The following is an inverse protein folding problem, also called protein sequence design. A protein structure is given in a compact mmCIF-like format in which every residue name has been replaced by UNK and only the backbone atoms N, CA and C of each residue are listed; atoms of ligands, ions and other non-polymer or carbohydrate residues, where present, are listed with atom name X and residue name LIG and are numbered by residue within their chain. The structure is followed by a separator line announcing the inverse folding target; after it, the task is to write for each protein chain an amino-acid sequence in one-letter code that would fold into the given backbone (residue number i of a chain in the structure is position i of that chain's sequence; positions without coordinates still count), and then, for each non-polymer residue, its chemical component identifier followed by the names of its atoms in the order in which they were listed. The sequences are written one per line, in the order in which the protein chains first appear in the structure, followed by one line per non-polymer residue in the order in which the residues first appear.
data_IF_239696795443
#
_entry.id   IF_239696795443
#
_cell.length_a   1.000
_cell.length_b   1.000
_cell.length_c   1.000
_cell.angle_alpha   90.00
_cell.angle_beta   90.00
_cell.angle_gamma   90.00
#
_symmetry.space_group_name_H-M   'P 1'
#
loop_
_entity.id
_entity.type
_entity.pdbx_description
1 polymer ?
#
# COMPACT_ATOMS: atom_id res chain seq x y z
N UNK A 1 -64.70 -25.55 -17.94
CA UNK A 1 -64.23 -24.25 -17.25
C UNK A 1 -63.01 -24.62 -16.64
N UNK A 2 -61.87 -24.05 -17.27
CA UNK A 2 -61.69 -22.85 -17.49
C UNK A 2 -60.49 -22.45 -16.38
N UNK A 3 -59.45 -21.83 -16.89
CA UNK A 3 -58.59 -20.88 -16.35
C UNK A 3 -57.78 -20.81 -15.49
N UNK A 4 -56.43 -20.98 -15.78
CA UNK A 4 -55.05 -20.81 -15.20
C UNK A 4 -53.89 -20.70 -15.84
N UNK A 5 -53.89 -20.74 -17.75
CA UNK A 5 -52.96 -20.48 -18.02
C UNK A 5 -52.42 -19.01 -18.69
N UNK A 6 -53.17 -17.92 -18.33
CA UNK A 6 -52.82 -16.46 -18.67
C UNK A 6 -51.70 -16.00 -17.71
N UNK A 7 -51.11 -16.62 -16.94
CA UNK A 7 -49.98 -15.95 -15.89
C UNK A 7 -49.16 -16.54 -16.35
N UNK A 8 -48.91 -17.66 -17.13
CA UNK A 8 -47.58 -18.02 -17.68
C UNK A 8 -47.11 -17.36 -19.12
N UNK A 9 -48.36 -16.88 -19.32
CA UNK A 9 -48.23 -15.65 -20.77
C UNK A 9 -47.92 -14.40 -20.37
N UNK A 10 -48.34 -14.08 -19.28
CA UNK A 10 -47.68 -12.58 -18.67
C UNK A 10 -46.39 -12.41 -18.69
N UNK A 11 -45.56 -13.48 -17.50
CA UNK A 11 -44.33 -13.82 -17.32
C UNK A 11 -42.96 -13.72 -18.71
N UNK A 12 -43.87 -14.17 -19.65
CA UNK A 12 -43.37 -14.66 -20.73
C UNK A 12 -42.99 -13.13 -21.79
N UNK A 13 -43.98 -12.28 -21.73
CA UNK A 13 -43.65 -10.83 -22.45
C UNK A 13 -42.85 -9.83 -21.54
N UNK A 14 -42.30 -10.32 -20.40
CA UNK A 14 -41.41 -9.20 -19.98
C UNK A 14 -39.83 -9.95 -19.92
N UNK A 15 -39.52 -11.30 -20.62
CA UNK A 15 -37.92 -11.56 -20.94
C UNK A 15 -38.09 -11.20 -22.28
N UNK A 16 -38.77 -10.89 -23.24
CA UNK A 16 -37.93 -11.21 -24.51
C UNK A 16 -38.68 -9.87 -25.29
N UNK A 17 -38.82 -8.42 -25.67
CA UNK A 17 -39.77 -7.48 -26.23
C UNK A 17 -39.77 -7.46 -27.78
N UNK A 18 -39.18 -8.03 -28.20
CA UNK A 18 -39.01 -7.93 -29.71
C UNK A 18 -40.02 -8.99 -30.71
N UNK A 19 -41.31 -9.94 -30.06
CA UNK A 19 -41.98 -10.76 -30.39
C UNK A 19 -42.75 -10.06 -31.41
N UNK A 20 -43.50 -9.83 -32.79
CA UNK A 20 -44.60 -9.22 -33.38
C UNK A 20 -45.42 -10.34 -32.45
N UNK A 21 -47.14 -9.31 -32.48
CA UNK A 21 -47.98 -10.29 -31.76
C UNK A 21 -48.67 -11.16 -33.12
N UNK A 22 -49.58 -12.25 -32.71
CA UNK A 22 -50.13 -13.19 -33.24
C UNK A 22 -51.40 -12.30 -34.42
N UNK A 23 -51.77 -11.56 -34.62
CA UNK A 23 -52.64 -11.16 -35.02
C UNK A 23 -52.44 -10.20 -36.32
N UNK A 24 -51.56 -10.92 -37.44
CA UNK A 24 -51.43 -10.76 -38.53
C UNK A 24 -51.22 -12.43 -39.65
N UNK A 25 -53.05 -12.56 -39.61
CA UNK A 25 -53.33 -13.00 -40.53
C UNK A 25 -54.42 -12.66 -41.33
N UNK A 26 -53.73 -11.92 -42.80
CA UNK A 26 -54.50 -11.50 -43.89
C UNK A 26 -54.95 -12.98 -44.73
N UNK A 27 -55.78 -12.96 -44.84
CA UNK A 27 -56.50 -13.33 -46.06
C UNK A 27 -56.42 -14.12 -47.35
N UNK A 28 -56.09 -14.98 -47.77
CA UNK A 28 -56.10 -15.80 -49.60
C UNK A 28 -57.34 -15.88 -49.73
N UNK A 29 -58.51 -15.49 -50.61
CA UNK A 29 -59.33 -16.07 -51.15
C UNK A 29 -59.25 -17.53 -51.41
N UNK A 30 -60.79 -17.96 -51.24
CA UNK A 30 -61.57 -18.98 -51.44
C UNK A 30 -61.67 -18.94 -52.80
N UNK A 31 -61.28 -19.91 -53.99
CA UNK A 31 -61.51 -20.81 -55.19
C UNK A 31 -61.45 -22.22 -55.43
N UNK A 32 -62.31 -22.38 -56.05
CA UNK A 32 -62.61 -23.17 -56.83
C UNK A 32 -62.34 -24.94 -56.44
N UNK A 33 -63.35 -25.26 -55.80
CA UNK A 33 -63.13 -27.19 -55.89
C UNK A 33 -63.20 -27.85 -57.11
N UNK A 34 -62.16 -28.79 -56.73
CA UNK A 34 -61.96 -29.75 -57.58
C UNK A 34 -61.42 -30.74 -57.15
N UNK A 35 -61.78 -31.91 -57.80
CA UNK A 35 -61.88 -33.03 -56.95
C UNK A 35 -61.22 -34.22 -56.47
N UNK A 36 -61.21 -34.99 -55.10
CA UNK A 36 -60.16 -35.70 -54.83
C UNK A 36 -59.87 -37.10 -55.50
N UNK A 37 -58.62 -36.91 -55.62
CA UNK A 37 -58.49 -38.30 -55.90
C UNK A 37 -57.75 -39.60 -54.58
N UNK A 38 -58.19 -40.34 -54.70
CA UNK A 38 -57.22 -41.38 -53.29
C UNK A 38 -56.19 -41.63 -53.60
N UNK A 39 -55.32 -40.89 -52.14
CA UNK A 39 -54.01 -41.61 -51.67
C UNK A 39 -54.07 -42.80 -51.24
N UNK A 40 -53.87 -43.75 -52.09
CA UNK A 40 -53.07 -45.00 -51.58
C UNK A 40 -51.93 -44.53 -50.88
N UNK A 41 -52.22 -45.39 -49.86
CA UNK A 41 -50.55 -45.95 -49.03
C UNK A 41 -49.82 -46.67 -49.65
N UNK A 42 -48.86 -46.08 -50.23
CA UNK A 42 -47.73 -46.60 -51.17
C UNK A 42 -46.24 -46.82 -49.35
N UNK A 43 -46.49 -47.52 -48.32
CA UNK A 43 -45.43 -47.81 -47.79
C UNK A 43 -43.94 -47.71 -48.65
N UNK A 44 -43.37 -47.05 -47.98
CA UNK A 44 -41.82 -46.87 -48.28
C UNK A 44 -41.29 -48.23 -48.54
N UNK A 45 -40.07 -48.61 -49.42
CA UNK A 45 -40.15 -50.04 -49.59
C UNK A 45 -38.37 -50.21 -48.82
N UNK A 46 -38.50 -51.09 -48.12
CA UNK A 46 -37.91 -51.76 -46.97
C UNK A 46 -36.56 -52.11 -47.53
N UNK A 47 -35.58 -51.14 -47.21
CA UNK A 47 -34.23 -51.30 -47.95
C UNK A 47 -33.66 -52.64 -47.35
N UNK A 48 -33.33 -53.24 -48.54
CA UNK A 48 -32.78 -54.68 -48.37
C UNK A 48 -31.37 -54.69 -47.32
N UNK A 49 -31.53 -55.72 -47.00
CA UNK A 49 -30.33 -55.67 -45.52
C UNK A 49 -29.14 -55.25 -46.26
N UNK A 50 -28.82 -55.99 -47.63
CA UNK A 50 -27.43 -55.29 -48.25
C UNK A 50 -27.27 -54.17 -48.87
N UNK A 51 -28.19 -52.94 -48.85
CA UNK A 51 -28.38 -51.81 -48.93
C UNK A 51 -27.52 -50.92 -47.35
N UNK A 52 -28.12 -51.42 -46.44
CA UNK A 52 -27.79 -50.67 -45.33
C UNK A 52 -26.42 -51.15 -44.77
N UNK A 53 -26.30 -52.25 -45.18
CA UNK A 53 -24.62 -53.10 -44.91
C UNK A 53 -23.67 -52.49 -45.98
N UNK A 54 -23.83 -52.07 -46.69
CA UNK A 54 -23.23 -51.25 -48.44
C UNK A 54 -23.05 -49.79 -47.15
N UNK A 55 -23.71 -49.15 -46.73
CA UNK A 55 -23.32 -47.70 -46.59
C UNK A 55 -23.49 -47.67 -44.64
N UNK A 56 -23.04 -48.74 -43.97
CA UNK A 56 -22.40 -48.69 -42.64
C UNK A 56 -21.15 -48.88 -43.50
N UNK A 57 -20.65 -50.30 -44.63
CA UNK A 57 -19.02 -50.33 -45.27
C UNK A 57 -18.72 -48.83 -45.35
N UNK A 58 -19.42 -48.14 -45.87
CA UNK A 58 -19.00 -46.86 -46.83
C UNK A 58 -18.73 -45.89 -45.80
N UNK A 59 -19.52 -45.77 -45.08
CA UNK A 59 -19.47 -44.72 -43.21
C UNK A 59 -18.03 -45.19 -42.49
N UNK A 60 -17.91 -46.39 -42.17
CA UNK A 60 -16.67 -47.11 -42.11
C UNK A 60 -15.46 -46.92 -43.20
N UNK A 61 -14.97 -47.24 -44.08
CA UNK A 61 -14.09 -46.77 -45.15
C UNK A 61 -14.21 -44.88 -45.05
N UNK A 62 -15.08 -44.33 -45.17
CA UNK A 62 -15.05 -42.43 -45.09
C UNK A 62 -14.41 -42.41 -43.35
N UNK A 63 -14.84 -42.83 -42.89
CA UNK A 63 -14.03 -42.75 -41.06
C UNK A 63 -12.52 -43.32 -41.37
N UNK A 64 -12.57 -44.28 -41.44
CA UNK A 64 -10.75 -45.04 -42.23
C UNK A 64 -10.12 -43.73 -43.10
N UNK A 65 -10.42 -43.33 -43.93
CA UNK A 65 -10.18 -42.51 -45.30
C UNK A 65 -10.15 -41.17 -44.26
N UNK A 66 -11.16 -40.57 -43.48
CA UNK A 66 -10.85 -38.97 -43.04
C UNK A 66 -9.50 -39.38 -41.56
N UNK A 67 -9.74 -40.58 -40.95
CA UNK A 67 -8.43 -40.75 -39.84
C UNK A 67 -7.29 -40.63 -40.64
N UNK A 68 -7.29 -41.57 -41.80
CA UNK A 68 -5.98 -41.81 -42.66
C UNK A 68 -5.48 -40.40 -43.34
N UNK A 69 -6.24 -39.65 -43.85
CA UNK A 69 -6.11 -38.32 -43.85
C UNK A 69 -5.99 -37.83 -43.27
N UNK A 70 -6.17 -37.09 -42.22
CA UNK A 70 -5.48 -36.65 -40.63
C UNK A 70 -4.20 -37.18 -40.19
N UNK A 71 -4.33 -38.29 -40.12
CA UNK A 71 -2.85 -39.00 -39.26
C UNK A 71 -1.53 -38.70 -40.35
N UNK A 72 -1.81 -38.55 -41.90
CA UNK A 72 -0.76 -38.74 -43.22
C UNK A 72 -0.59 -36.88 -43.20
N UNK A 73 -1.41 -36.49 -43.14
CA UNK A 73 -1.26 -34.85 -43.61
C UNK A 73 -0.85 -34.26 -42.15
N UNK A 74 -1.67 -34.18 -41.10
CA UNK A 74 -2.01 -33.31 -39.98
C UNK A 74 -0.71 -34.17 -38.53
N UNK A 75 -0.53 -35.53 -38.44
CA UNK A 75 0.17 -36.36 -37.90
C UNK A 75 1.70 -35.73 -37.62
N UNK A 76 2.03 -36.41 -39.47
CA UNK A 76 3.19 -35.62 -39.32
C UNK A 76 3.77 -34.02 -38.10
N UNK A 77 3.02 -33.34 -38.95
CA UNK A 77 3.08 -31.94 -38.47
C UNK A 77 3.17 -31.62 -37.27
N UNK A 78 2.11 -32.19 -36.28
CA UNK A 78 1.98 -32.38 -35.30
C UNK A 78 2.57 -33.42 -34.17
N UNK A 79 3.65 -34.55 -35.00
CA UNK A 79 4.49 -34.78 -33.93
C UNK A 79 5.62 -33.75 -34.00
N UNK A 80 5.70 -32.86 -35.51
CA UNK A 80 7.11 -32.03 -35.52
C UNK A 80 6.94 -30.74 -33.98
N UNK A 81 5.40 -30.42 -33.52
CA UNK A 81 5.03 -29.36 -32.57
C UNK A 81 5.34 -29.62 -31.35
N UNK A 82 5.06 -31.30 -31.14
CA UNK A 82 5.12 -32.35 -29.99
C UNK A 82 6.48 -32.09 -29.50
N UNK A 83 7.44 -32.60 -30.67
CA UNK A 83 9.28 -32.39 -30.27
C UNK A 83 9.53 -31.17 -29.92
N UNK A 84 9.30 -30.34 -31.05
CA UNK A 84 9.50 -29.04 -30.91
C UNK A 84 8.77 -28.32 -29.12
N UNK A 85 7.71 -28.83 -28.98
CA UNK A 85 7.22 -28.16 -27.50
C UNK A 85 8.35 -29.06 -26.36
N UNK A 86 8.53 -30.20 -26.55
CA UNK A 86 9.61 -31.42 -25.71
C UNK A 86 10.82 -30.73 -26.06
N UNK A 87 11.57 -29.96 -26.97
CA UNK A 87 12.79 -29.70 -26.63
C UNK A 87 12.76 -28.22 -25.89
N UNK A 88 11.82 -27.25 -26.50
CA UNK A 88 11.54 -25.94 -25.88
C UNK A 88 11.42 -26.08 -23.98
N UNK A 89 10.33 -27.27 -23.93
CA UNK A 89 10.67 -27.42 -22.36
C UNK A 89 11.42 -28.01 -21.39
N UNK A 90 12.63 -28.78 -22.59
CA UNK A 90 13.68 -29.60 -21.69
C UNK A 90 14.94 -28.39 -21.79
N UNK A 91 15.04 -27.80 -22.89
CA UNK A 91 15.86 -26.63 -22.94
C UNK A 91 15.84 -25.79 -22.25
N UNK A 92 14.50 -25.57 -21.84
CA UNK A 92 13.74 -24.10 -20.56
C UNK A 92 13.98 -24.47 -19.41
N UNK A 93 13.69 -25.77 -19.17
CA UNK A 93 14.55 -26.05 -18.08
C UNK A 93 15.64 -25.98 -17.27
N UNK A 94 16.60 -26.48 -18.53
CA UNK A 94 18.00 -26.19 -18.26
C UNK A 94 18.31 -24.98 -18.17
N UNK A 95 17.54 -23.97 -18.83
CA UNK A 95 18.44 -22.75 -18.66
C UNK A 95 18.12 -22.22 -17.57
N UNK A 96 16.48 -22.58 -16.79
CA UNK A 96 16.17 -22.20 -15.68
C UNK A 96 16.43 -22.76 -14.49
N UNK A 97 17.21 -23.57 -14.20
CA UNK A 97 18.02 -24.61 -13.59
C UNK A 97 19.67 -23.89 -13.68
N UNK A 98 20.10 -23.46 -14.63
CA UNK A 98 21.14 -22.65 -14.56
C UNK A 98 21.01 -21.12 -14.26
N UNK A 99 20.05 -20.20 -14.55
CA UNK A 99 19.65 -19.03 -14.24
C UNK A 99 19.76 -18.84 -12.69
N UNK A 100 18.86 -19.78 -12.06
CA UNK A 100 18.70 -20.30 -10.59
C UNK A 100 20.19 -20.50 -9.90
N UNK A 101 20.64 -20.81 -10.38
CA UNK A 101 21.93 -21.23 -10.10
C UNK A 101 23.34 -20.88 -9.82
N UNK A 102 22.87 -19.87 -10.96
CA UNK A 102 24.03 -18.17 -10.86
C UNK A 102 23.09 -17.35 -9.80
N UNK A 103 22.28 -17.20 -10.19
CA UNK A 103 21.65 -16.13 -8.90
C UNK A 103 21.47 -16.71 -7.43
N UNK A 104 21.46 -17.85 -7.13
CA UNK A 104 22.06 -18.27 -5.92
C UNK A 104 23.17 -18.48 -5.18
N UNK A 105 24.38 -18.82 -6.48
CA UNK A 105 25.66 -18.45 -6.47
C UNK A 105 26.18 -16.74 -6.03
N UNK A 106 25.63 -16.16 -6.95
CA UNK A 106 25.63 -14.66 -6.42
C UNK A 106 25.75 -14.23 -4.87
N UNK A 107 24.15 -14.57 -4.65
CA UNK A 107 23.84 -14.53 -3.65
C UNK A 107 23.95 -14.07 -2.29
N UNK A 108 24.62 -15.85 -2.50
CA UNK A 108 25.88 -16.46 -1.44
C UNK A 108 26.77 -15.87 -1.44
N UNK A 109 27.89 -15.36 -1.94
CA UNK A 109 29.23 -14.38 -2.42
C UNK A 109 28.74 -13.10 -1.65
N UNK A 110 27.30 -12.65 -1.75
CA UNK A 110 27.14 -10.89 -1.31
C UNK A 110 26.79 -11.37 0.19
N UNK A 111 26.97 -12.75 1.03
CA UNK A 111 26.95 -12.95 2.16
C UNK A 111 25.48 -13.18 2.68
N UNK A 112 24.61 -13.17 1.86
CA UNK A 112 22.70 -12.89 1.98
C UNK A 112 22.51 -14.18 3.02
N UNK A 113 21.85 -13.94 3.63
CA UNK A 113 21.21 -15.33 4.57
C UNK A 113 20.23 -16.46 3.64
N UNK A 114 21.08 -17.37 4.33
CA UNK A 114 20.71 -18.95 3.24
C UNK A 114 19.16 -18.97 3.00
N UNK A 115 18.35 -18.84 3.87
CA UNK A 115 16.88 -18.79 3.70
C UNK A 115 16.32 -18.05 2.57
N UNK A 116 16.47 -16.58 2.52
CA UNK A 116 16.56 -15.60 1.99
C UNK A 116 17.17 -15.60 0.25
N UNK A 117 18.10 -16.72 0.30
CA UNK A 117 18.74 -17.30 -0.90
C UNK A 117 17.65 -18.38 -1.47
N UNK A 118 17.48 -19.21 -1.22
CA UNK A 118 16.76 -20.66 -1.42
C UNK A 118 15.42 -19.82 -1.02
N UNK A 119 14.80 -19.11 -0.96
CA UNK A 119 13.17 -18.72 -0.90
C UNK A 119 13.36 -17.71 -2.67
N UNK A 120 14.05 -17.01 -2.53
CA UNK A 120 13.98 -15.98 -4.01
C UNK A 120 14.50 -17.17 -4.49
N UNK A 121 15.91 -18.22 -5.10
CA UNK A 121 15.83 -19.10 -5.82
C UNK A 121 14.83 -19.60 -6.59
N UNK A 122 13.98 -20.15 -5.61
CA UNK A 122 12.70 -21.30 -5.98
C UNK A 122 11.82 -20.25 -6.77
N UNK A 123 11.58 -19.17 -6.07
CA UNK A 123 10.50 -18.20 -7.07
C UNK A 123 10.86 -18.24 -8.15
N UNK A 124 12.21 -17.48 -8.38
CA UNK A 124 12.60 -17.38 -9.95
C UNK A 124 12.69 -18.97 -10.45
N UNK A 125 12.64 -20.16 -9.79
CA UNK A 125 12.72 -20.83 -10.49
C UNK A 125 11.08 -21.34 -11.21
N UNK A 126 10.64 -20.81 -10.06
CA UNK A 126 9.19 -21.54 -10.24
C UNK A 126 8.20 -20.58 -11.34
N UNK A 127 8.37 -19.27 -11.07
CA UNK A 127 8.32 -18.74 -11.87
C UNK A 127 8.63 -18.51 -13.28
N UNK A 128 9.71 -19.11 -13.74
CA UNK A 128 10.61 -19.24 -15.31
C UNK A 128 9.76 -20.48 -15.67
N UNK A 129 9.89 -21.82 -15.09
CA UNK A 129 8.74 -22.88 -15.11
C UNK A 129 7.42 -22.84 -15.81
N UNK A 130 6.92 -22.04 -15.68
CA UNK A 130 5.43 -21.74 -15.36
C UNK A 130 5.88 -20.82 -16.87
N UNK A 131 6.28 -19.71 -17.12
CA UNK A 131 6.23 -19.29 -18.27
C UNK A 131 7.12 -20.00 -19.72
N UNK A 132 8.21 -21.45 -19.34
CA UNK A 132 8.08 -22.11 -20.25
C UNK A 132 7.53 -23.17 -20.60
N UNK A 133 6.10 -23.81 -19.60
CA UNK A 133 5.21 -24.54 -19.85
C UNK A 133 4.44 -23.99 -20.76
N UNK A 134 3.87 -22.28 -20.30
CA UNK A 134 3.08 -21.70 -21.56
C UNK A 134 3.89 -22.02 -23.10
N UNK A 135 4.85 -21.33 -23.03
CA UNK A 135 5.32 -21.22 -24.09
C UNK A 135 5.35 -22.51 -25.17
N UNK A 136 5.42 -23.70 -23.95
CA UNK A 136 5.41 -25.37 -24.61
C UNK A 136 4.55 -25.71 -24.60
N UNK A 137 3.37 -25.19 -24.60
CA UNK A 137 2.09 -25.67 -24.96
C UNK A 137 1.41 -24.42 -26.30
N UNK A 138 1.83 -23.32 -26.07
CA UNK A 138 1.39 -22.68 -26.79
C UNK A 138 1.78 -23.07 -28.36
N UNK A 139 3.26 -23.85 -28.81
CA UNK A 139 3.80 -24.65 -29.76
C UNK A 139 3.01 -25.45 -30.05
N UNK A 140 2.33 -26.31 -29.45
CA UNK A 140 1.73 -27.19 -29.78
C UNK A 140 0.44 -27.10 -30.43
N UNK A 141 0.37 -25.69 -30.77
CA UNK A 141 -1.20 -25.11 -30.79
C UNK A 141 -2.29 -25.23 -29.68
N UNK A 142 -2.32 -25.94 -28.56
CA UNK A 142 -3.18 -25.13 -27.48
C UNK A 142 -3.35 -23.82 -26.89
N UNK A 143 -4.36 -23.30 -26.86
CA UNK A 143 -5.17 -21.61 -26.76
C UNK A 143 -4.66 -21.39 -25.57
N UNK A 144 -3.53 -20.92 -25.04
CA UNK A 144 -2.98 -20.52 -23.64
C UNK A 144 -3.87 -19.50 -23.49
N UNK A 145 -4.54 -18.65 -23.93
CA UNK A 145 -5.17 -17.16 -23.22
C UNK A 145 -5.73 -17.45 -21.91
N UNK A 146 -6.75 -18.45 -21.91
CA UNK A 146 -7.27 -18.42 -20.56
C UNK A 146 -6.67 -18.80 -19.36
N UNK A 147 -5.46 -19.57 -19.51
CA UNK A 147 -4.04 -19.80 -18.62
C UNK A 147 -3.39 -18.68 -18.50
N UNK A 148 -3.27 -18.09 -19.32
CA UNK A 148 -2.07 -16.93 -19.20
C UNK A 148 -3.28 -15.67 -18.23
N UNK A 149 -4.20 -15.59 -18.78
CA UNK A 149 -5.17 -14.58 -17.93
C UNK A 149 -5.04 -15.46 -16.33
N UNK A 150 -6.04 -16.11 -16.31
CA UNK A 150 -5.86 -16.50 -15.05
C UNK A 150 -4.39 -16.20 -14.09
N UNK A 151 -3.18 -16.73 -15.22
CA UNK A 151 -1.63 -16.49 -14.12
C UNK A 151 -1.53 -14.97 -14.14
N UNK A 152 -2.00 -13.87 -14.71
CA UNK A 152 -1.74 -12.99 -14.66
C UNK A 152 -2.53 -12.18 -13.52
N UNK A 153 -3.86 -12.53 -13.24
CA UNK A 153 -4.81 -12.04 -12.19
C UNK A 153 -4.58 -12.57 -11.05
N UNK A 154 -3.57 -14.10 -10.73
CA UNK A 154 -3.07 -14.23 -9.76
C UNK A 154 -1.93 -14.11 -9.56
N UNK A 155 -1.21 -12.99 -10.43
CA UNK A 155 0.24 -12.61 -9.96
C UNK A 155 -0.08 -11.14 -9.92
N UNK A 156 -1.32 -10.60 -10.47
CA UNK A 156 -1.83 -9.39 -9.83
C UNK A 156 -2.13 -9.18 -8.36
N UNK A 157 -2.86 -10.44 -8.05
CA UNK A 157 -3.60 -10.57 -6.43
C UNK A 157 -1.97 -10.86 -5.75
N UNK A 158 -1.39 -11.33 -5.97
CA UNK A 158 -0.01 -11.73 -5.21
C UNK A 158 0.89 -10.16 -5.06
N UNK A 159 0.64 -9.14 -6.12
CA UNK A 159 1.32 -7.95 -6.47
C UNK A 159 0.90 -7.26 -5.38
N UNK A 160 -0.58 -6.82 -5.18
CA UNK A 160 -1.14 -5.94 -4.76
C UNK A 160 -1.26 -6.61 -3.03
N UNK A 161 -0.92 -7.93 -2.60
CA UNK A 161 -0.65 -8.69 -1.31
C UNK A 161 0.55 -7.70 -0.82
N UNK A 162 1.75 -7.76 -1.81
CA UNK A 162 3.24 -7.18 -1.53
C UNK A 162 2.92 -6.42 -1.95
N UNK A 163 2.47 -5.12 -1.83
CA UNK A 163 2.08 -3.95 -2.26
C UNK A 163 3.19 -2.69 -0.96
N UNK A 164 2.66 -3.44 0.34
CA UNK A 164 3.64 -2.84 0.97
C UNK A 164 4.36 -3.34 1.56
N UNK A 165 5.12 -4.12 1.66
CA UNK A 165 6.35 -4.97 1.71
C UNK A 165 6.91 -4.12 0.85
N UNK A 166 6.54 -4.35 -0.57
CA UNK A 166 7.67 -3.36 -1.62
C UNK A 166 7.94 -1.81 -1.70
N UNK A 167 6.87 -1.45 -0.95
CA UNK A 167 7.07 -0.13 -0.28
C UNK A 167 7.85 0.31 0.42
N UNK A 168 8.08 -0.28 1.32
CA UNK A 168 8.98 -0.51 2.64
C UNK A 168 10.44 -0.66 1.76
N UNK A 169 10.62 -1.60 1.32
CA UNK A 169 11.55 -1.94 0.44
C UNK A 169 12.33 -0.86 -0.32
N UNK A 170 11.31 -0.02 -1.40
CA UNK A 170 11.90 1.12 -1.67
C UNK A 170 11.98 2.13 -1.07
N UNK A 171 11.31 2.39 0.22
CA UNK A 171 11.58 3.43 0.90
C UNK A 171 13.69 3.13 1.19
N UNK A 172 13.62 2.09 2.12
CA UNK A 172 14.63 1.53 1.97
C UNK A 172 16.00 2.13 1.65
N UNK A 173 16.06 1.76 0.02
CA UNK A 173 16.54 1.84 -0.66
C UNK A 173 16.95 3.74 -1.16
N UNK A 174 15.78 4.01 -0.97
CA UNK A 174 15.57 5.46 -1.28
C UNK A 174 16.53 6.29 0.18
N UNK A 175 16.59 5.88 1.55
CA UNK A 175 16.98 6.31 2.66
C UNK A 175 18.02 5.76 2.29
N UNK A 176 19.02 5.07 1.88
CA UNK A 176 20.00 4.11 2.02
C UNK A 176 20.76 5.51 0.80
N UNK A 177 20.82 5.21 -0.18
CA UNK A 177 20.82 6.60 -1.08
C UNK A 177 20.96 7.92 -0.93
N UNK A 178 19.92 8.74 -0.97
CA UNK A 178 19.46 9.88 -0.20
C UNK A 178 20.30 10.19 1.08
N UNK A 179 20.75 9.55 2.17
CA UNK A 179 21.10 9.72 3.31
C UNK A 179 20.29 11.25 3.96
N UNK A 180 18.75 11.15 4.29
CA UNK A 180 18.57 12.14 5.10
C UNK A 180 19.12 11.91 6.42
N UNK A 181 19.34 11.23 6.93
CA UNK A 181 19.47 10.96 8.01
C UNK A 181 20.57 9.72 8.57
N UNK A 182 22.36 9.97 9.17
CA UNK A 182 22.96 8.32 9.55
C UNK A 182 22.69 8.07 11.15
N UNK A 183 23.42 6.69 11.24
CA UNK A 183 23.14 6.00 12.44
C UNK A 183 23.82 6.95 13.63
N UNK A 184 23.33 7.25 14.58
CA UNK A 184 23.49 8.39 15.67
C UNK A 184 23.07 9.52 15.58
N UNK A 185 22.22 10.01 14.57
CA UNK A 185 20.93 11.12 14.35
C UNK A 185 19.96 10.97 15.56
N UNK A 186 20.09 11.82 16.43
CA UNK A 186 18.39 12.14 16.92
C UNK A 186 17.45 12.42 15.49
N UNK A 187 16.47 11.69 15.69
CA UNK A 187 15.30 12.26 14.87
C UNK A 187 13.78 11.65 15.16
N UNK A 188 13.01 12.58 14.70
CA UNK A 188 11.85 12.77 14.78
C UNK A 188 10.94 12.11 13.38
N UNK A 189 10.56 11.19 13.03
CA UNK A 189 10.33 10.34 12.40
C UNK A 189 9.33 9.43 12.33
N UNK A 190 7.79 9.61 11.45
CA UNK A 190 7.12 8.00 11.66
C UNK A 190 6.21 8.39 13.06
N UNK A 191 6.26 9.44 13.40
CA UNK A 191 5.72 9.94 14.61
C UNK A 191 6.24 9.37 16.10
N UNK A 192 7.41 9.43 15.85
CA UNK A 192 8.17 8.51 16.84
C UNK A 192 9.56 9.30 16.95
N UNK A 193 10.20 9.86 18.14
CA UNK A 193 11.27 10.72 18.59
C UNK A 193 12.76 9.40 18.76
N UNK A 194 13.56 9.87 18.53
CA UNK A 194 14.47 8.66 18.82
C UNK A 194 15.94 8.93 18.09
N UNK A 195 16.82 8.38 18.59
CA UNK A 195 18.18 8.17 18.02
C UNK A 195 18.95 7.12 16.99
N UNK A 196 18.92 7.11 15.48
CA UNK A 196 19.03 5.95 14.43
C UNK A 196 19.96 5.03 15.51
N UNK A 197 19.36 3.85 15.26
CA UNK A 197 20.91 2.69 15.51
C UNK A 197 20.66 2.43 14.33
N UNK A 198 19.81 1.88 13.56
CA UNK A 198 20.01 0.73 12.40
C UNK A 198 19.20 1.60 10.80
N UNK A 199 19.84 1.52 10.01
CA UNK A 199 18.79 1.77 8.92
C UNK A 199 18.83 0.19 8.03
N UNK A 200 17.75 -0.62 7.88
CA UNK A 200 17.47 -1.73 7.45
C UNK A 200 17.09 -1.97 5.86
N UNK A 201 16.83 -2.91 5.32
CA UNK A 201 15.99 -2.43 3.84
C UNK A 201 14.43 -2.01 4.37
N UNK A 202 13.84 -3.11 5.18
CA UNK A 202 12.28 -2.81 5.23
C UNK A 202 12.19 -1.74 6.85
N UNK A 203 12.87 -1.81 7.30
CA UNK A 203 12.94 -0.69 8.45
C UNK A 203 13.42 -0.29 8.57
N UNK A 204 13.59 1.14 10.25
CA UNK A 204 14.83 1.73 10.87
C UNK A 204 14.25 1.65 12.06
N UNK A 205 15.54 1.40 12.40
CA UNK A 205 15.58 1.47 14.02
C UNK A 205 16.07 2.42 14.91
N UNK A 206 15.15 2.99 15.85
CA UNK A 206 15.77 4.07 16.43
C UNK A 206 15.62 3.42 18.19
N UNK A 207 16.68 4.54 19.18
CA UNK A 207 16.32 4.30 20.13
C UNK A 207 15.92 5.37 20.91
N UNK A 208 14.87 5.48 21.87
CA UNK A 208 14.72 6.88 22.44
C UNK A 208 15.47 6.79 23.62
N UNK A 209 15.47 8.26 24.29
CA UNK A 209 15.76 8.61 25.32
C UNK A 209 15.74 7.44 27.03
N UNK A 210 14.93 7.37 26.72
CA UNK A 210 14.25 5.98 27.84
C UNK A 210 15.02 4.65 27.63
N UNK A 211 16.08 4.65 26.72
CA UNK A 211 16.35 3.07 26.18
C UNK A 211 15.28 2.29 26.27
N UNK A 212 14.41 2.61 25.19
CA UNK A 212 13.87 1.38 24.45
C UNK A 212 13.94 1.91 22.77
N UNK A 213 13.68 0.66 22.28
CA UNK A 213 14.04 0.41 20.97
C UNK A 213 12.63 0.38 20.55
N UNK A 214 12.48 1.45 19.34
CA UNK A 214 11.46 1.42 18.23
C UNK A 214 11.78 1.18 16.82
N UNK A 215 11.16 0.20 16.49
CA UNK A 215 10.91 -0.57 14.96
C UNK A 215 10.14 0.18 14.05
N UNK A 216 10.58 0.98 13.15
CA UNK A 216 9.43 1.74 12.44
C UNK A 216 9.76 1.28 11.34
N UNK A 217 9.08 0.74 10.18
CA UNK A 217 8.42 0.90 8.44
C UNK A 217 9.59 1.76 7.89
N UNK A 218 9.92 1.69 6.64
CA UNK A 218 10.80 2.75 6.26
C UNK A 218 9.55 3.43 5.66
N UNK A 219 8.60 2.73 4.96
CA UNK A 219 7.79 3.51 4.20
C UNK A 219 7.39 4.60 4.80
N UNK A 220 6.81 4.32 6.16
CA UNK A 220 6.35 5.53 7.31
C UNK A 220 7.42 6.86 7.40
N UNK A 221 8.47 6.35 7.34
CA UNK A 221 9.51 7.39 7.66
C UNK A 221 9.40 8.27 6.52
N UNK A 222 8.97 7.82 4.99
CA UNK A 222 9.48 8.13 3.86
C UNK A 222 7.71 9.29 3.48
N UNK A 223 7.00 8.97 4.15
CA UNK A 223 5.81 9.49 3.51
C UNK A 223 5.55 10.60 4.61
N UNK A 224 5.97 10.90 5.78
CA UNK A 224 5.89 12.44 6.51
C UNK A 224 7.26 12.96 6.52
N UNK A 225 7.49 14.05 7.15
CA UNK A 225 8.66 15.27 7.35
C UNK A 225 9.48 14.20 8.33
N UNK A 226 10.74 14.42 8.42
CA UNK A 226 11.72 13.68 8.64
C UNK A 226 12.32 15.14 9.40
N UNK A 227 12.21 15.14 10.36
CA UNK A 227 13.05 16.38 11.45
C UNK A 227 14.42 15.46 11.96
N UNK A 228 15.37 15.99 11.79
CA UNK A 228 17.05 15.60 12.09
C UNK A 228 17.45 16.96 12.98
N UNK A 229 17.46 16.19 14.18
CA UNK A 229 17.86 17.33 15.78
C UNK A 229 19.36 17.39 15.48
N UNK A 230 20.44 16.58 14.64
CA UNK A 230 21.63 16.73 14.69
C UNK A 230 22.47 16.99 13.28
N UNK A 231 21.46 17.13 12.50
CA UNK A 231 22.06 17.83 11.16
C UNK A 231 22.96 18.97 11.34
N UNK A 232 22.27 19.69 12.34
CA UNK A 232 22.62 20.69 12.36
C UNK A 232 23.56 21.29 13.47
N UNK A 233 25.06 21.86 13.20
CA UNK A 233 26.02 22.10 14.79
C UNK A 233 25.31 22.84 15.83
N UNK A 234 24.66 23.51 15.81
CA UNK A 234 23.85 24.37 16.83
C UNK A 234 22.40 24.60 16.28
N UNK A 235 21.94 24.71 18.04
CA UNK A 235 20.32 24.54 17.72
C UNK A 235 19.80 25.76 18.68
N UNK A 236 18.46 26.74 18.53
CA UNK A 236 18.23 27.32 19.24
C UNK A 236 17.22 27.00 20.32
N UNK A 237 18.05 27.16 21.48
CA UNK A 237 17.09 27.27 22.64
C UNK A 237 15.69 28.21 23.09
N UNK A 238 14.87 28.10 23.27
CA UNK A 238 13.58 28.78 23.56
C UNK A 238 12.94 28.79 24.83
N UNK A 239 13.30 29.98 25.72
CA UNK A 239 12.96 29.35 26.94
C UNK A 239 11.66 30.89 27.30
N UNK A 240 10.60 30.18 27.57
CA UNK A 240 9.47 31.18 28.11
C UNK A 240 9.82 31.62 29.90
N UNK A 241 10.21 32.81 30.44
CA UNK A 241 10.16 33.24 31.47
C UNK A 241 9.16 34.28 32.03
N UNK A 242 7.99 33.90 32.74
CA UNK A 242 7.38 34.98 33.76
C UNK A 242 7.97 35.76 34.44
N UNK A 243 7.84 36.87 34.61
CA UNK A 243 7.54 38.05 35.55
C UNK A 243 6.75 38.89 36.39
N UNK A 244 6.91 38.90 37.65
CA UNK A 244 5.89 40.12 37.89
C UNK A 244 5.23 41.50 37.35
N UNK A 245 3.99 41.72 37.68
CA UNK A 245 3.68 43.04 36.76
C UNK A 245 4.44 44.13 37.42
N UNK A 246 4.68 44.41 38.70
CA UNK A 246 5.52 45.40 39.67
C UNK A 246 7.34 45.04 39.32
N UNK A 247 7.59 44.16 38.78
CA UNK A 247 8.90 44.20 38.35
C UNK A 247 9.39 45.03 37.16
N UNK A 248 10.83 45.91 37.64
CA UNK A 248 11.03 46.19 36.81
C UNK A 248 11.75 45.63 35.40
N UNK A 249 10.47 45.56 34.39
CA UNK A 249 10.53 44.90 33.14
C UNK A 249 12.33 45.47 32.44
N UNK A 250 12.84 46.79 32.22
CA UNK A 250 14.31 46.58 31.78
C UNK A 250 15.43 46.01 32.61
N UNK A 251 15.16 45.78 34.44
CA UNK A 251 15.95 45.46 35.41
C UNK A 251 15.90 43.97 34.57
N UNK A 252 15.07 43.17 34.78
CA UNK A 252 14.81 41.66 34.35
C UNK A 252 15.40 41.47 33.14
N UNK A 253 14.98 42.33 31.87
CA UNK A 253 16.01 42.10 30.60
C UNK A 253 17.13 42.30 30.99
N UNK A 254 17.81 42.67 31.77
CA UNK A 254 19.43 43.27 31.91
C UNK A 254 19.89 42.00 32.53
N UNK A 255 19.20 41.59 33.83
CA UNK A 255 19.62 40.28 34.15
C UNK A 255 19.61 38.90 33.06
N UNK A 256 18.28 39.07 32.35
CA UNK A 256 18.51 37.66 31.21
C UNK A 256 19.32 37.82 30.40
N UNK A 257 19.62 38.53 29.62
CA UNK A 257 21.27 38.82 28.78
C UNK A 257 21.75 38.75 29.58
N UNK A 258 22.27 39.27 30.74
CA UNK A 258 23.83 38.91 31.58
C UNK A 258 23.85 37.43 31.86
N UNK A 259 22.62 36.53 32.09
CA UNK A 259 22.73 34.80 31.93
C UNK A 259 23.37 33.95 30.65
N UNK A 260 22.72 35.10 29.95
CA UNK A 260 23.11 33.97 28.95
C UNK A 260 24.19 34.46 28.21
N UNK A 261 25.01 35.55 28.31
CA UNK A 261 26.22 35.96 28.10
C UNK A 261 27.27 35.34 28.93
N UNK A 262 27.12 35.22 30.35
CA UNK A 262 27.82 34.56 31.32
C UNK A 262 28.06 32.73 30.63
N UNK A 263 27.85 32.79 30.17
CA UNK A 263 27.57 30.72 29.82
C UNK A 263 28.58 30.61 28.69
N UNK A 264 29.72 30.14 28.84
CA UNK A 264 30.56 29.97 27.40
C UNK A 264 29.84 29.07 26.82
N UNK A 265 29.21 28.61 26.96
CA UNK A 265 28.21 27.36 25.98
C UNK A 265 27.36 28.03 24.81
N UNK A 266 26.65 29.62 25.33
CA UNK A 266 25.74 30.14 24.69
C UNK A 266 26.83 30.54 23.30
N UNK A 267 26.19 30.46 22.23
CA UNK A 267 26.79 30.68 20.73
C UNK A 267 26.47 32.21 20.94
N UNK A 268 27.59 33.05 20.59
CA UNK A 268 27.34 34.92 20.82
C UNK A 268 26.83 35.43 19.42
N UNK A 269 27.01 34.42 17.92
CA UNK A 269 26.89 34.87 16.78
C UNK A 269 26.02 33.27 16.14
N UNK A 270 24.66 33.49 15.90
CA UNK A 270 23.45 35.00 16.21
C UNK A 270 23.39 34.65 17.07
N UNK A 271 23.67 36.40 17.99
CA UNK A 271 23.57 36.72 19.39
C UNK A 271 22.03 36.12 20.39
N UNK A 272 22.32 36.45 21.47
CA UNK A 272 20.88 35.60 22.43
C UNK A 272 20.53 36.93 22.04
N UNK A 273 18.57 36.54 22.61
CA UNK A 273 17.98 37.88 22.37
C UNK A 273 16.70 37.15 23.43
N UNK A 274 16.42 38.45 24.52
CA UNK A 274 15.56 38.76 25.64
C UNK A 274 14.59 39.73 24.86
N UNK A 275 13.28 39.09 24.79
CA UNK A 275 12.28 40.01 24.14
C UNK A 275 10.57 39.72 25.15
N UNK A 276 10.08 40.88 25.61
CA UNK A 276 9.05 40.47 26.06
C UNK A 276 7.60 40.26 24.82
N UNK A 277 7.23 38.61 25.07
CA UNK A 277 6.21 38.05 24.02
C UNK A 277 4.97 38.46 24.40
N UNK A 278 4.41 38.55 25.43
CA UNK A 278 3.05 38.35 26.07
C UNK A 278 2.63 39.10 27.28
N UNK A 279 1.86 39.63 27.07
CA UNK A 279 1.50 39.69 28.95
C UNK A 279 0.34 39.36 29.22
N UNK A 280 0.57 38.13 30.03
CA UNK A 280 -0.62 37.01 30.19
C UNK A 280 -1.38 37.72 31.39
N UNK A 281 -2.49 36.57 32.29
CA UNK A 281 -3.26 36.70 32.95
C UNK A 281 -2.64 37.42 34.60
N UNK A 282 -1.64 37.07 34.38
CA UNK A 282 -0.80 36.68 35.84
C UNK A 282 0.84 37.47 35.55
N UNK A 283 1.44 37.50 34.76
CA UNK A 283 2.90 37.90 34.56
C UNK A 283 3.23 38.23 32.82
N UNK A 284 4.30 39.15 33.14
CA UNK A 284 4.93 39.85 31.93
C UNK A 284 5.90 38.58 30.91
N UNK A 285 5.56 37.91 30.03
CA UNK A 285 6.23 36.72 29.55
C UNK A 285 7.14 36.88 29.03
N UNK A 286 8.86 36.72 28.69
CA UNK A 286 9.72 36.91 28.42
C UNK A 286 10.28 35.78 27.61
N UNK A 287 10.67 36.07 26.16
CA UNK A 287 11.19 34.73 25.45
C UNK A 287 12.41 34.94 25.36
N UNK A 288 13.48 33.89 25.66
CA UNK A 288 14.42 34.25 26.25
C UNK A 288 14.78 33.25 25.42
N UNK A 289 15.86 33.45 24.36
CA UNK A 289 16.27 33.06 22.97
C UNK A 289 17.97 32.47 23.26
N UNK A 290 18.59 31.72 22.95
CA UNK A 290 19.61 31.50 22.64
C UNK A 290 20.55 30.13 21.23
N UNK A 291 21.59 30.28 21.33
CA UNK A 291 21.92 29.26 19.95
C UNK A 291 23.34 28.44 21.05
N UNK A 292 23.10 27.22 21.17
CA UNK A 292 23.76 25.89 21.86
C UNK A 292 24.46 25.40 20.01
N UNK A 293 25.79 24.72 20.94
CA UNK A 293 25.47 22.92 19.98
C UNK A 293 24.86 22.18 20.36
N UNK A 294 24.66 21.50 19.57
CA UNK A 294 23.57 20.36 19.68
C UNK A 294 23.85 19.47 20.70
N UNK A 295 24.79 18.84 21.07
CA UNK A 295 25.59 18.04 22.07
C UNK A 295 24.84 18.56 23.65
N UNK A 296 25.21 19.90 23.79
CA UNK A 296 25.01 20.60 24.76
C UNK A 296 23.79 20.89 24.91
N UNK A 297 22.63 20.87 24.28
CA UNK A 297 21.45 21.40 24.40
C UNK A 297 20.84 21.40 25.07
N UNK A 298 20.67 19.77 25.37
CA UNK A 298 19.66 19.05 26.61
C UNK A 298 20.30 20.02 28.18
N UNK A 299 21.42 20.17 28.17
CA UNK A 299 22.01 20.22 29.35
C UNK A 299 22.18 21.77 29.74
N UNK A 300 22.08 22.26 28.71
CA UNK A 300 22.57 23.76 29.07
C UNK A 300 20.99 24.59 28.92
N UNK A 301 20.22 23.85 28.70
CA UNK A 301 18.45 23.80 28.85
C UNK A 301 18.23 23.76 29.99
N UNK A 302 18.58 23.05 30.80
CA UNK A 302 17.87 22.42 31.83
C UNK A 302 18.49 23.49 32.97
N UNK A 303 20.17 23.67 32.96
CA UNK A 303 21.16 24.78 33.40
C UNK A 303 20.78 26.29 33.51
N UNK A 304 19.89 26.66 32.49
CA UNK A 304 19.56 27.81 32.03
C UNK A 304 18.32 27.84 33.23
N UNK A 305 17.55 26.97 32.74
CA UNK A 305 16.10 27.44 33.66
C UNK A 305 16.40 27.41 35.65
N UNK A 306 17.81 26.77 36.11
CA UNK A 306 17.89 26.76 37.00
C UNK A 306 18.42 27.82 37.85
N UNK A 307 19.37 28.26 36.57
CA UNK A 307 20.22 29.72 37.06
C UNK A 307 19.07 30.94 37.08
N UNK A 308 18.30 30.63 36.20
CA UNK A 308 16.98 31.99 36.26
C UNK A 308 16.41 32.42 37.21
N UNK A 309 15.96 30.81 37.91
CA UNK A 309 15.16 30.78 38.97
C UNK A 309 15.96 31.18 40.30
N UNK A 310 17.44 30.66 40.38
CA UNK A 310 18.14 31.22 41.66
C UNK A 310 18.32 32.83 41.74
N UNK A 311 19.42 33.06 40.04
CA UNK A 311 19.10 34.58 40.27
C UNK A 311 17.78 35.28 40.21
N UNK A 312 16.91 34.91 39.85
CA UNK A 312 14.82 35.77 40.28
C UNK A 312 15.21 35.92 41.60
N UNK A 313 15.09 34.74 42.11
CA UNK A 313 15.11 34.44 44.13
C UNK A 313 16.19 35.47 44.25
N UNK A 314 17.44 35.60 44.41
CA UNK A 314 18.73 36.49 44.25
C UNK A 314 18.57 38.23 44.52
N UNK A 315 17.78 38.03 43.23
CA UNK A 315 17.91 39.95 42.63
C UNK A 315 16.48 40.52 42.98
N UNK A 316 15.65 39.42 43.62
CA UNK A 316 14.32 39.86 44.29
C UNK A 316 13.35 39.76 43.33
N UNK A 317 13.16 39.00 42.33
CA UNK A 317 12.33 39.38 41.10
C UNK A 317 11.12 37.92 41.24
N UNK A 318 9.85 38.75 40.92
CA UNK A 318 9.00 37.59 41.21
C UNK A 318 8.48 36.67 40.73
N UNK A 319 8.11 35.30 40.40
CA UNK A 319 7.53 34.49 40.07
C UNK A 319 6.27 34.48 40.58
N UNK A 320 5.26 34.91 39.88
CA UNK A 320 3.82 34.99 39.99
C UNK A 320 2.99 33.66 39.97
N UNK A 321 2.34 33.68 41.02
CA UNK A 321 0.87 32.75 41.15
C UNK A 321 -0.10 33.84 40.86
N UNK A 322 -1.09 32.46 39.89
CA UNK A 322 -2.04 32.75 39.50
C UNK A 322 -2.82 33.49 40.61
N UNK A 323 -3.33 34.58 40.90
CA UNK A 323 -4.27 35.80 41.60
C UNK A 323 -5.48 36.34 41.14
N UNK A 324 -6.16 36.40 41.81
CA UNK A 324 -7.79 36.65 41.72
C UNK A 324 -8.16 37.78 42.84
N UNK A 325 -8.34 38.86 41.71
CA UNK A 325 -9.34 40.34 42.55
C UNK A 325 -10.47 39.66 43.11
N UNK A 326 -11.23 39.38 44.17
CA UNK A 326 -12.22 39.21 44.72
C UNK A 326 -13.18 40.21 45.41
N UNK A 327 -14.34 40.94 44.59
CA UNK A 327 -15.18 41.39 45.12
C UNK A 327 -15.89 41.06 45.63
N UNK A 328 -16.30 41.75 47.44
CA UNK A 328 -16.96 41.29 48.46
C UNK A 328 -18.33 41.52 48.89
N UNK A 329 -19.34 41.58 48.09
CA UNK A 329 -20.51 42.27 48.55
C UNK A 329 -21.04 42.18 49.58
N UNK A 330 -20.96 42.63 51.10
CA UNK A 330 -21.72 42.47 52.11
C UNK A 330 -23.32 42.53 51.86
N UNK A 331 -24.39 41.99 51.78
CA UNK A 331 -25.62 42.07 51.39
C UNK A 331 -25.92 42.11 52.98
N UNK A 332 -26.55 43.38 53.96
CA UNK A 332 -27.31 43.28 55.33
C UNK A 332 -28.54 43.25 54.94
N UNK A 333 -29.27 41.80 54.80
CA UNK A 333 -30.16 41.57 55.22
C UNK A 333 -31.32 41.78 56.66
N UNK A 334 -31.41 43.38 56.60
CA UNK A 334 -31.87 43.97 57.72
C UNK A 334 -33.47 43.25 57.72
N UNK A 335 -33.54 42.51 59.21
CA UNK A 335 -33.97 41.36 60.10
C UNK A 335 -34.96 42.03 60.33
N UNK A 336 -35.64 43.70 60.55
CA UNK A 336 -36.08 44.12 61.24
C UNK A 336 -37.66 44.76 60.73
N UNK A 337 -38.01 43.74 59.66
CA UNK A 337 -39.16 44.37 59.16
C UNK A 337 -40.59 43.41 58.77
N UNK A 338 -40.64 42.39 60.10
CA UNK A 338 -42.14 41.63 59.72
C UNK A 338 -42.60 41.99 61.28
N UNK A 339 -43.75 42.56 61.55
CA UNK A 339 -44.85 42.80 62.53
C UNK A 339 -44.33 43.11 63.70
#
# INVERSE_FOLDING_TARGET
MVGFPLLAQQARRLMNPDLPPASALEEVPVAAEAALPAVATELPPVASASAVAKSAEAQISAWYDAVYQFVTTQGLALLFKLIAAAAIFYFGRMLARMATKIVSEVLEKLGTDPILVKFGANLLYCSMLVMIAIASLNMVGVDVTSVTAMIAAAGFAVGLALQGSLANFAAGIMLIIFKPFGVGDEIEAGGETGNVEEVNIFNTILRTNGNVKIIIPNGQITIGTIKNFTAQRIRLIELKVGCGYCDDLNAVKSFLERVLVEDRRVVQTPPPSVAVIELADFSVVFSVKCWVGTKEFATLRSALLERIKVGFDEEGYTFPYPSRDIYVHQSTTNINKVA
#
